data_IF_586999641884
#
_entry.id   IF_586999641884
#
_cell.length_a   1.000
_cell.length_b   1.000
_cell.length_c   1.000
_cell.angle_alpha   90.00
_cell.angle_beta   90.00
_cell.angle_gamma   90.00
#
_symmetry.space_group_name_H-M   'P 1'
#
loop_
_entity.id
_entity.type
_entity.pdbx_description
1 polymer ?
#
# COMPACT_ATOMS: atom_id res chain seq x y z
N UNK A 1 9.51 8.94 3.88
CA UNK A 1 9.91 8.11 2.54
C UNK A 1 8.46 8.75 1.63
N UNK A 2 9.01 7.89 0.44
CA UNK A 2 8.27 7.93 -0.52
C UNK A 2 7.71 6.11 -0.70
N UNK A 3 6.18 6.63 -0.46
CA UNK A 3 5.27 4.97 -0.72
C UNK A 3 4.52 6.11 -2.33
N UNK A 4 4.23 4.57 -3.06
CA UNK A 4 3.61 4.33 -4.49
C UNK A 4 2.69 3.32 -4.34
N UNK A 5 1.34 3.81 -4.31
CA UNK A 5 0.38 2.64 -3.76
C UNK A 5 -0.25 2.61 -5.58
N UNK A 6 -0.24 1.61 -5.84
CA UNK A 6 -0.89 0.89 -7.13
C UNK A 6 -2.27 0.35 -7.20
N UNK A 7 -3.70 0.99 -7.97
CA UNK A 7 -4.57 0.61 -7.63
C UNK A 7 -5.49 1.64 -6.63
N UNK A 8 -5.77 2.66 -6.70
CA UNK A 8 -6.63 3.52 -6.18
C UNK A 8 -7.91 3.43 -5.62
N UNK A 9 -8.26 2.51 -5.81
CA UNK A 9 -9.28 1.73 -5.02
C UNK A 9 -9.68 2.08 -3.54
N UNK A 10 -10.71 1.99 -3.21
CA UNK A 10 -11.07 1.13 -1.60
C UNK A 10 -9.92 1.41 -0.41
N UNK A 11 -9.47 0.17 -0.84
CA UNK A 11 -8.10 -0.20 0.11
C UNK A 11 -6.80 0.65 0.01
N UNK A 12 -6.57 1.16 -1.55
CA UNK A 12 -5.03 1.48 -2.04
C UNK A 12 -5.55 3.65 -1.53
N UNK A 13 -6.79 4.11 -1.72
CA UNK A 13 -7.05 5.17 -1.22
C UNK A 13 -6.81 5.12 0.17
N UNK A 14 -7.05 4.45 0.85
CA UNK A 14 -7.24 4.32 2.45
C UNK A 14 -5.55 3.87 2.92
N UNK A 15 -4.66 3.06 2.26
CA UNK A 15 -3.22 3.16 2.29
C UNK A 15 -2.94 4.31 1.98
N UNK A 16 -2.68 4.84 1.20
CA UNK A 16 -2.05 5.84 0.76
C UNK A 16 -2.63 7.67 1.92
N UNK A 17 -3.94 7.27 2.40
CA UNK A 17 -4.20 8.39 3.25
C UNK A 17 -3.70 7.86 4.68
N UNK A 18 -3.14 6.47 5.32
CA UNK A 18 -2.55 6.09 6.74
C UNK A 18 -1.68 6.65 6.57
N UNK A 19 -0.72 6.50 5.39
CA UNK A 19 0.78 6.78 5.06
C UNK A 19 1.14 8.49 5.42
N UNK A 20 -0.15 9.19 4.02
CA UNK A 20 0.03 10.61 4.49
C UNK A 20 -0.32 11.30 5.86
N UNK A 21 -1.08 10.59 6.37
CA UNK A 21 -1.54 10.62 7.64
C UNK A 21 0.02 11.22 8.48
N UNK A 22 0.66 10.09 8.39
CA UNK A 22 2.11 9.94 9.06
C UNK A 22 3.24 11.20 8.62
N UNK A 23 3.34 11.67 7.84
CA UNK A 23 4.35 12.28 7.20
C UNK A 23 4.90 12.00 5.71
N UNK A 24 4.43 10.37 5.24
CA UNK A 24 5.32 9.95 4.57
C UNK A 24 4.23 10.28 2.87
N UNK A 25 5.21 11.01 1.78
CA UNK A 25 4.55 10.55 0.46
C UNK A 25 4.04 9.85 0.06
N UNK A 26 2.65 9.63 -0.12
CA UNK A 26 1.93 8.75 -1.06
C UNK A 26 1.96 8.89 -2.29
N UNK A 27 2.40 8.76 -3.56
CA UNK A 27 1.83 8.11 -4.66
C UNK A 27 0.40 7.30 -5.06
N UNK A 28 -0.41 8.00 -5.74
CA UNK A 28 -1.78 7.25 -5.73
C UNK A 28 -1.52 6.60 -6.88
N UNK A 29 -1.89 5.67 -7.84
CA UNK A 29 -1.58 5.44 -9.40
C UNK A 29 -2.78 4.38 -9.46
N UNK A 30 -3.44 4.49 -11.42
CA UNK A 30 -5.12 3.66 -10.73
C UNK A 30 -4.46 3.42 -12.70
N UNK A 31 -5.44 3.09 -13.28
CA UNK A 31 -5.29 2.65 -14.44
C UNK A 31 -4.91 3.93 -15.25
N UNK A 32 -5.20 5.55 -15.10
CA UNK A 32 -4.84 6.73 -15.76
C UNK A 32 -4.11 7.51 -14.59
N UNK A 33 -3.87 8.72 -15.22
CA UNK A 33 -3.10 9.78 -13.89
C UNK A 33 -5.14 10.00 -13.46
N UNK A 34 -5.58 10.26 -14.69
CA UNK A 34 -7.28 10.93 -14.41
C UNK A 34 -8.17 10.16 -13.62
N UNK A 35 -8.00 8.68 -13.50
CA UNK A 35 -8.45 7.69 -12.61
C UNK A 35 -8.34 7.93 -11.51
N UNK A 36 -6.58 8.24 -11.11
CA UNK A 36 -6.11 8.44 -9.77
C UNK A 36 -6.71 9.42 -9.63
N UNK A 37 -6.70 10.45 -9.79
CA UNK A 37 -7.26 11.96 -9.51
C UNK A 37 -8.58 11.82 -9.18
N UNK A 38 -9.56 11.19 -9.96
CA UNK A 38 -10.91 10.65 -9.03
C UNK A 38 -11.04 10.26 -7.98
N UNK A 39 -9.98 9.31 -7.75
CA UNK A 39 -10.23 8.67 -6.78
C UNK A 39 -9.32 9.80 -5.32
N UNK A 40 -8.41 10.80 -5.68
CA UNK A 40 -7.98 11.42 -4.36
C UNK A 40 -9.26 12.54 -4.40
N UNK A 41 -9.96 12.78 -5.47
CA UNK A 41 -10.75 13.77 -5.32
C UNK A 41 -11.98 13.16 -4.25
N UNK A 42 -12.63 11.99 -4.32
CA UNK A 42 -13.32 10.86 -3.51
C UNK A 42 -12.73 11.26 -1.77
N UNK A 43 -11.45 10.70 -1.70
CA UNK A 43 -10.63 10.98 -0.79
C UNK A 43 -10.78 12.67 0.15
N UNK A 44 -10.70 13.24 -0.99
CA UNK A 44 -10.83 15.10 -0.29
C UNK A 44 -12.35 14.97 0.13
N UNK A 45 -13.34 14.65 -0.74
CA UNK A 45 -15.10 14.74 -0.02
C UNK A 45 -15.18 13.99 0.83
N UNK A 46 -14.28 13.03 0.90
CA UNK A 46 -14.77 12.34 2.20
C UNK A 46 -13.84 12.95 3.89
N UNK A 47 -12.53 13.51 3.49
CA UNK A 47 -12.37 13.72 4.77
C UNK A 47 -12.61 15.00 5.04
N UNK A 48 -13.30 16.19 4.11
CA UNK A 48 -14.14 17.27 4.43
C UNK A 48 -15.36 16.72 4.92
N UNK A 49 -16.10 15.52 4.93
CA UNK A 49 -17.13 15.34 5.59
C UNK A 49 -16.61 14.85 6.52
N UNK A 50 -15.65 14.68 7.06
CA UNK A 50 -14.82 14.17 9.00
C UNK A 50 -14.83 15.02 9.36
N UNK A 51 -14.40 16.23 9.27
CA UNK A 51 -14.08 17.58 9.49
C UNK A 51 -15.49 18.23 9.76
N UNK A 52 -16.63 17.96 9.16
CA UNK A 52 -17.91 18.79 9.18
C UNK A 52 -18.49 18.28 10.72
N UNK A 53 -17.86 17.11 10.29
CA UNK A 53 -18.61 16.19 12.03
C UNK A 53 -17.63 16.13 12.85
N UNK A 54 -16.54 17.29 13.31
CA UNK A 54 -15.63 17.27 14.14
C UNK A 54 -14.84 15.76 14.33
N UNK A 55 -15.00 15.28 13.44
CA UNK A 55 -13.84 14.13 14.16
C UNK A 55 -12.28 14.56 13.60
N UNK A 56 -12.25 15.40 12.69
CA UNK A 56 -11.29 15.86 12.22
C UNK A 56 -10.48 17.09 12.04
N UNK A 57 -9.11 17.98 12.22
CA UNK A 57 -9.48 19.54 12.29
C UNK A 57 -9.29 19.70 10.83
N UNK A 58 -9.40 20.83 9.95
CA UNK A 58 -9.01 20.88 8.88
C UNK A 58 -7.59 21.13 8.54
N UNK A 59 -6.86 22.01 9.44
CA UNK A 59 -5.34 21.90 10.02
C UNK A 59 -4.77 20.54 9.16
N UNK A 60 -5.33 19.15 10.00
CA UNK A 60 -4.97 17.88 9.37
C UNK A 60 -5.31 17.90 8.51
N UNK A 61 -6.47 17.21 7.95
CA UNK A 61 -6.72 16.87 6.83
C UNK A 61 -5.62 18.17 5.57
N UNK A 62 -5.40 19.08 5.63
CA UNK A 62 -4.67 19.91 4.62
C UNK A 62 -3.22 19.54 4.94
N UNK A 63 -2.58 18.82 5.89
CA UNK A 63 -1.30 18.14 5.99
C UNK A 63 -1.43 17.07 5.71
N UNK A 64 -2.13 15.96 5.50
CA UNK A 64 -2.68 14.59 5.39
C UNK A 64 -2.56 15.59 3.33
N UNK A 65 -3.47 15.37 3.02
CA UNK A 65 -3.53 15.54 1.45
C UNK A 65 -2.38 16.30 0.83
N UNK A 66 -1.31 17.03 1.18
CA UNK A 66 -0.47 17.69 0.67
C UNK A 66 0.37 16.74 0.20
N UNK A 67 0.93 15.80 1.28
CA UNK A 67 1.45 14.38 1.10
C UNK A 67 0.86 13.23 0.34
N UNK A 68 -0.45 13.52 0.02
CA UNK A 68 -0.90 12.61 -0.88
C UNK A 68 -0.69 13.07 -2.25
N UNK A 69 -0.31 12.41 -3.51
CA UNK A 69 0.11 13.18 -4.63
C UNK A 69 -0.65 12.40 -6.12
N UNK A 70 -0.81 12.78 -7.11
CA UNK A 70 -1.02 11.81 -8.06
C UNK A 70 -0.19 12.25 -9.22
N UNK A 71 0.80 11.39 -9.80
CA UNK A 71 1.87 11.78 -10.79
C UNK A 71 1.71 10.76 -11.70
N UNK A 72 2.60 10.47 -13.02
CA UNK A 72 2.86 10.05 -13.97
C UNK A 72 3.66 8.65 -13.45
N UNK A 73 3.31 7.43 -14.13
CA UNK A 73 3.90 6.20 -13.27
C UNK A 73 5.58 6.15 -13.36
N UNK A 74 6.36 6.74 -14.18
CA UNK A 74 7.46 7.07 -13.81
C UNK A 74 8.13 7.89 -13.00
N UNK A 75 7.40 8.75 -11.91
CA UNK A 75 7.39 8.81 -10.69
C UNK A 75 8.06 8.09 -9.59
N UNK A 76 7.56 6.96 -10.14
CA UNK A 76 7.05 5.80 -8.27
C UNK A 76 8.73 5.18 -8.82
N UNK A 77 9.90 5.61 -9.72
CA UNK A 77 11.27 5.33 -9.98
C UNK A 77 12.05 5.58 -8.47
N UNK A 78 11.62 6.99 -8.15
CA UNK A 78 11.93 6.95 -6.53
C UNK A 78 11.65 6.93 -5.70
N UNK A 79 10.52 5.92 -5.63
CA UNK A 79 9.66 5.43 -3.84
C UNK A 79 10.43 4.00 -3.35
N UNK A 80 10.82 4.22 -2.12
CA UNK A 80 11.42 3.73 -1.40
C UNK A 80 10.92 2.03 -0.80
N UNK A 81 8.80 2.46 -1.09
CA UNK A 81 7.70 1.68 -0.91
C UNK A 81 7.28 1.75 -2.09
N UNK A 82 6.80 0.34 -2.42
CA UNK A 82 5.82 0.13 -3.74
C UNK A 82 4.76 -0.92 -2.94
N UNK A 83 3.27 -0.13 -3.06
CA UNK A 83 1.95 -1.04 -2.61
C UNK A 83 1.15 -1.64 -3.48
N UNK A 84 1.55 -2.76 -3.80
CA UNK A 84 0.20 -2.80 -5.40
C UNK A 84 -1.32 -3.44 -4.38
N UNK A 85 -1.78 -3.17 -5.15
CA UNK A 85 -3.41 -2.91 -4.34
C UNK A 85 -4.70 -3.06 -5.11
N UNK A 86 -4.03 -3.39 -6.73
CA UNK A 86 -4.95 -4.30 -7.64
C UNK A 86 -6.05 -4.97 -7.67
N UNK A 87 -6.37 -5.13 -8.65
CA UNK A 87 -7.27 -6.42 -8.72
C UNK A 87 -6.76 -7.96 -8.47
N UNK A 88 -7.12 -8.42 -7.35
CA UNK A 88 -6.92 -9.76 -7.02
C UNK A 88 -7.23 -11.15 -8.03
N UNK A 89 -6.07 -11.03 -8.70
CA UNK A 89 -5.55 -11.69 -10.01
C UNK A 89 -4.35 -12.12 -9.95
N UNK A 90 -3.70 -13.20 -10.23
CA UNK A 90 -2.19 -13.17 -9.57
C UNK A 90 -1.33 -13.07 -11.45
N UNK A 91 -1.86 -13.09 -12.38
CA UNK A 91 -1.57 -12.94 -13.35
C UNK A 91 -1.28 -11.29 -13.25
N UNK A 92 -2.55 -10.11 -13.45
CA UNK A 92 -2.45 -9.02 -13.01
C UNK A 92 -1.20 -8.10 -12.39
N UNK A 93 -1.17 -9.05 -11.02
CA UNK A 93 -0.27 -8.71 -10.22
C UNK A 93 1.28 -8.76 -10.31
N UNK A 94 1.36 -9.81 -11.16
CA UNK A 94 2.79 -10.30 -11.38
C UNK A 94 3.30 -9.74 -12.48
N UNK A 95 2.10 -9.06 -14.06
CA UNK A 95 2.69 -8.14 -14.73
C UNK A 95 3.22 -6.62 -14.32
N UNK A 96 1.96 -6.30 -13.41
CA UNK A 96 2.57 -5.34 -12.76
C UNK A 96 3.99 -4.81 -11.83
N UNK A 97 3.81 -5.99 -11.14
CA UNK A 97 5.15 -5.76 -10.13
C UNK A 97 6.68 -6.21 -11.58
N UNK A 98 7.06 -6.91 -12.24
CA UNK A 98 7.66 -7.19 -13.24
C UNK A 98 7.58 -6.23 -13.79
N UNK A 99 6.30 -5.16 -14.52
CA UNK A 99 6.79 -3.97 -15.04
C UNK A 99 7.56 -2.71 -14.13
N UNK A 100 7.55 -3.01 -12.94
CA UNK A 100 7.87 -1.82 -11.90
C UNK A 100 9.17 -2.60 -11.61
N UNK A 101 9.78 -3.90 -11.32
CA UNK A 101 10.99 -4.20 -11.33
C UNK A 101 12.16 -3.23 -11.61
N UNK A 102 11.60 -3.08 -13.52
CA UNK A 102 12.73 -2.79 -14.26
C UNK A 102 12.86 -1.32 -14.37
N UNK A 103 11.59 -0.40 -13.56
CA UNK A 103 11.55 1.22 -13.11
C UNK A 103 11.91 1.49 -11.70
N UNK A 104 11.99 0.64 -10.70
CA UNK A 104 11.76 1.34 -9.79
C UNK A 104 13.74 0.75 -9.26
N UNK A 105 14.28 2.31 -8.35
CA UNK A 105 14.99 1.80 -7.56
C UNK A 105 15.81 0.47 -6.89
N UNK A 106 16.97 -0.11 -7.29
CA UNK A 106 17.14 -1.25 -6.33
C UNK A 106 17.23 -1.45 -4.87
N UNK A 107 16.52 -0.56 -3.99
CA UNK A 107 16.72 -0.50 -2.68
C UNK A 107 14.81 -0.64 -2.42
N UNK A 108 14.42 -0.47 -3.53
CA UNK A 108 12.79 -0.68 -3.44
C UNK A 108 12.42 -2.00 -2.66
N UNK A 109 11.35 -1.49 -1.65
CA UNK A 109 10.38 -3.07 -1.00
C UNK A 109 9.32 -3.26 -2.23
N UNK A 110 8.67 -3.88 -2.43
CA UNK A 110 7.53 -4.42 -3.21
C UNK A 110 6.76 -5.27 -1.62
N UNK A 111 5.45 -4.27 -1.77
CA UNK A 111 4.51 -5.15 -0.94
C UNK A 111 2.94 -5.22 -1.44
N UNK A 112 2.30 -6.35 -1.50
CA UNK A 112 1.22 -6.54 -1.83
C UNK A 112 0.23 -6.93 -0.54
N UNK A 113 -0.96 -6.30 -1.06
CA UNK A 113 -2.25 -6.47 -0.26
C UNK A 113 -3.22 -6.95 -0.64
N UNK A 114 -2.13 -8.22 -1.29
CA UNK A 114 -3.42 -9.44 -1.39
C UNK A 114 -3.89 -10.35 -0.15
N UNK A 115 -5.50 -10.73 -0.29
CA UNK A 115 -6.00 -11.33 0.90
C UNK A 115 -5.54 -12.76 0.50
N UNK A 116 -5.20 -13.69 0.06
CA UNK A 116 -4.51 -15.18 -0.42
C UNK A 116 -3.99 -15.25 -1.45
N UNK A 117 -3.62 -14.92 -2.43
CA UNK A 117 -2.84 -15.31 -3.48
C UNK A 117 -1.14 -15.33 -2.80
N UNK A 118 -0.10 -15.81 -3.07
CA UNK A 118 1.00 -16.68 -3.02
C UNK A 118 1.90 -14.94 -3.07
N UNK A 119 2.44 -14.92 -1.96
CA UNK A 119 3.61 -13.89 -2.19
C UNK A 119 4.91 -14.37 -2.78
N UNK A 120 5.39 -15.57 -2.67
CA UNK A 120 6.28 -16.62 -3.28
C UNK A 120 6.13 -16.25 -4.64
N UNK A 121 5.11 -16.95 -4.78
CA UNK A 121 4.69 -16.83 -6.48
C UNK A 121 4.94 -15.56 -7.18
N UNK A 122 4.39 -14.15 -6.33
CA UNK A 122 4.23 -13.00 -7.24
C UNK A 122 5.74 -12.70 -7.19
N UNK A 123 6.69 -12.91 -6.12
CA UNK A 123 7.94 -13.00 -6.33
C UNK A 123 8.94 -13.32 -6.96
N UNK A 124 8.62 -14.29 -7.72
CA UNK A 124 9.28 -15.01 -8.58
C UNK A 124 10.11 -14.67 -9.67
N UNK A 125 11.20 -14.41 -10.13
CA UNK A 125 11.95 -14.09 -11.28
C UNK A 125 12.21 -12.39 -10.88
N UNK A 126 11.63 -11.61 -9.81
CA UNK A 126 12.02 -10.19 -9.92
C UNK A 126 13.05 -10.03 -9.00
N UNK A 127 13.89 -8.83 -9.19
CA UNK A 127 15.13 -8.39 -8.71
C UNK A 127 14.65 -8.19 -6.96
N UNK A 128 13.74 -7.12 -6.83
CA UNK A 128 13.11 -6.62 -5.40
C UNK A 128 12.33 -7.72 -4.28
N UNK A 129 13.00 -7.36 -3.26
CA UNK A 129 12.47 -8.31 -3.14
C UNK A 129 10.48 -8.27 -2.52
N UNK A 130 9.80 -9.03 -2.15
CA UNK A 130 7.98 -9.21 -2.20
C UNK A 130 7.70 -9.53 -1.05
N UNK A 131 7.23 -9.01 -0.19
CA UNK A 131 6.19 -9.03 1.45
C UNK A 131 4.96 -9.19 0.88
N UNK A 132 4.04 -9.88 1.72
CA UNK A 132 2.42 -9.08 2.34
C UNK A 132 2.49 -8.00 3.04
N UNK A 133 1.41 -7.35 2.96
CA UNK A 133 1.05 -6.32 3.55
C UNK A 133 -0.13 -6.16 3.72
N UNK A 134 -1.33 -7.46 4.49
CA UNK A 134 -2.35 -7.16 4.11
C UNK A 134 -3.67 -6.25 4.93
N UNK A 135 -3.34 -5.17 4.50
CA UNK A 135 -4.32 -4.59 5.44
C UNK A 135 -5.99 -5.03 5.37
N UNK A 136 -7.22 -3.87 6.39
CA UNK A 136 -8.31 -4.35 6.49
C UNK A 136 -9.14 -3.33 6.25
N UNK A 137 -10.15 -3.52 5.56
CA UNK A 137 -11.05 -2.27 5.56
C UNK A 137 -12.16 -1.86 6.84
N UNK A 138 -12.19 -0.89 6.86
CA UNK A 138 -11.63 0.56 6.28
C UNK A 138 -10.57 0.70 6.98
N UNK A 139 -9.43 1.08 5.67
CA UNK A 139 -7.74 1.17 6.09
C UNK A 139 -8.09 2.12 7.47
N UNK A 140 -8.21 3.32 7.08
CA UNK A 140 -7.81 4.22 8.21
C UNK A 140 -8.18 3.89 10.03
N UNK A 141 -9.23 2.65 9.97
CA UNK A 141 -10.08 2.71 11.22
C UNK A 141 -9.47 1.07 12.02
N UNK A 142 -9.54 0.50 10.60
CA UNK A 142 -8.96 -1.01 11.00
C UNK A 142 -7.47 -1.24 11.87
N UNK A 143 -6.81 -1.46 12.85
CA UNK A 143 -5.41 -1.26 13.36
C UNK A 143 -5.03 -2.97 12.46
N UNK A 144 -5.44 -3.84 12.73
CA UNK A 144 -4.46 -5.03 12.34
C UNK A 144 -3.99 -4.95 10.60
N UNK A 145 -2.52 -5.23 10.73
CA UNK A 145 -1.98 -5.46 8.92
C UNK A 145 -1.23 -6.86 9.30
N UNK A 146 -1.34 -7.63 8.52
CA UNK A 146 -0.80 -8.95 8.35
C UNK A 146 0.17 -9.09 7.52
N UNK A 147 0.88 -9.25 8.20
CA UNK A 147 2.52 -9.71 7.44
C UNK A 147 2.89 -10.92 7.04
N UNK A 148 3.46 -11.03 5.78
CA UNK A 148 3.08 -12.49 5.08
C UNK A 148 4.10 -12.39 4.16
N UNK A 149 5.75 -13.73 4.74
CA UNK A 149 6.24 -13.55 4.27
C UNK A 149 6.56 -14.59 2.65
N UNK A 150 6.90 -14.53 1.67
CA UNK A 150 7.09 -15.04 0.89
C UNK A 150 8.29 -15.89 1.13
N UNK A 151 9.24 -16.45 0.30
CA UNK A 151 9.91 -17.51 0.13
C UNK A 151 11.74 -16.40 -0.02
N UNK A 152 11.49 -15.41 -0.33
CA UNK A 152 12.52 -14.48 -0.93
C UNK A 152 12.36 -12.97 -0.12
N UNK A 153 11.60 -13.17 0.86
CA UNK A 153 11.17 -12.45 1.95
C UNK A 153 12.72 -12.48 2.92
N UNK A 154 13.86 -11.15 2.95
CA UNK A 154 14.53 -11.49 4.08
C UNK A 154 14.29 -10.98 5.45
N UNK A 155 15.15 -11.75 6.06
CA UNK A 155 14.78 -10.94 7.60
C UNK A 155 14.31 -9.41 7.52
N UNK A 156 15.66 -8.79 7.22
CA UNK A 156 15.70 -7.26 6.74
C UNK A 156 14.53 -6.53 6.52
N UNK A 157 14.50 -6.78 5.55
CA UNK A 157 12.71 -6.28 4.70
C UNK A 157 11.68 -7.11 5.63
N UNK A 158 11.76 -7.87 6.47
CA UNK A 158 10.61 -8.68 7.60
C UNK A 158 10.57 -7.02 8.67
N UNK A 159 11.51 -6.96 9.09
CA UNK A 159 11.80 -5.90 10.46
C UNK A 159 11.66 -4.82 9.96
N UNK A 160 11.86 -4.11 9.39
CA UNK A 160 11.47 -2.63 8.10
C UNK A 160 10.42 -2.64 7.97
N UNK A 161 9.35 -3.28 7.29
CA UNK A 161 8.11 -3.52 7.37
C UNK A 161 7.24 -3.62 8.39
N UNK A 162 7.83 -4.48 9.27
CA UNK A 162 6.73 -4.68 10.54
C UNK A 162 7.31 -3.65 11.69
N UNK A 163 7.97 -2.94 11.56
CA UNK A 163 8.36 -1.62 12.38
C UNK A 163 7.27 -0.01 11.71
N UNK A 164 7.77 -0.44 10.61
CA UNK A 164 7.13 0.90 9.47
C UNK A 164 5.61 0.79 10.04
N UNK A 165 4.89 -0.52 9.93
CA UNK A 165 3.13 -0.80 10.07
C UNK A 165 3.09 -0.07 11.61
N UNK A 166 4.03 -0.67 12.42
CA UNK A 166 3.92 -0.06 14.12
C UNK A 166 4.06 1.58 13.56
N UNK A 167 4.80 2.28 13.18
CA UNK A 167 4.71 3.73 12.74
C UNK A 167 4.09 4.38 12.03
N UNK A 168 3.44 3.77 11.10
CA UNK A 168 1.65 4.36 10.80
C UNK A 168 0.86 4.19 12.04
N UNK A 169 1.30 3.72 12.89
CA UNK A 169 0.02 3.29 13.86
C UNK A 169 -0.97 2.05 13.99
N UNK A 170 -0.38 1.16 12.91
CA UNK A 170 -0.99 -0.07 12.68
C UNK A 170 -0.48 -1.43 13.87
N UNK A 171 -1.47 -2.19 14.09
CA UNK A 171 -0.32 -3.84 14.91
C UNK A 171 -0.35 -5.23 14.06
N UNK A 172 1.27 -4.83 13.57
CA UNK A 172 1.66 -5.67 12.43
C UNK A 172 1.23 -7.09 12.81
N UNK A 173 0.85 -8.12 12.78
CA UNK A 173 1.00 -9.88 13.12
C UNK A 173 1.48 -10.42 11.59
N UNK A 174 2.73 -10.99 12.22
CA UNK A 174 3.61 -12.11 11.30
C UNK A 174 2.63 -13.71 11.14
N UNK A 175 2.01 -13.99 9.53
CA UNK A 175 1.42 -14.85 9.21
C UNK A 175 1.90 -15.89 8.40
N UNK A 176 1.97 -17.12 8.61
CA UNK A 176 2.59 -18.23 7.60
C UNK A 176 2.26 -18.12 6.28
N UNK A 177 2.74 -17.59 5.37
CA UNK A 177 1.99 -17.97 4.15
C UNK A 177 1.29 -19.21 3.66
N UNK A 178 0.19 -18.95 3.72
CA UNK A 178 -0.88 -20.10 3.01
C UNK A 178 -2.17 -19.82 2.28
N UNK A 179 -2.86 -20.45 1.48
CA UNK A 179 -4.39 -19.75 1.12
C UNK A 179 -5.34 -19.48 2.09
N UNK A 180 -5.46 -17.98 2.02
CA UNK A 180 -6.40 -17.10 2.63
C UNK A 180 -5.64 -16.50 4.31
N UNK A 181 -4.68 -16.87 4.22
CA UNK A 181 -4.01 -16.54 5.13
C UNK A 181 -4.55 -16.82 6.78
N UNK A 182 -4.64 -16.06 8.17
CA UNK A 182 -5.31 -16.61 8.85
C UNK A 182 -6.74 -15.61 8.96
N UNK A 183 -7.18 -14.79 9.08
CA UNK A 183 -8.54 -14.26 8.95
C UNK A 183 -9.13 -14.88 8.15
N UNK A 184 -9.18 -14.73 6.87
CA UNK A 184 -9.91 -15.81 5.76
C UNK A 184 -10.01 -17.22 6.33
N UNK A 185 -9.58 -17.67 7.48
CA UNK A 185 -9.89 -19.28 7.10
C UNK A 185 -10.74 -19.30 8.66
N UNK A 186 -11.46 -18.53 9.25
CA UNK A 186 -12.21 -18.69 9.90
C UNK A 186 -13.89 -18.16 9.28
#
# INVERSE_FOLDING_TARGET
MKVAVFGAGTMGSGIAQVFAAKGHTALMYASSVASAQKHKDKLVASLAKRVAKGKMTQEAVDALLANVLVEEKSACAGADLIIECVKEDMATKKELLNELDGLCKPEAIFASNTSSLSITEMGLGLNHPVIGMHFFNPVPSMKLVEIIRGANTTQETFDFIYNLTKEIGKDPVEVAEAPGFVVNKI
#
